data_IF_597861636487
#
_entry.id   IF_597861636487
#
_cell.length_a   1.000
_cell.length_b   1.000
_cell.length_c   1.000
_cell.angle_alpha   90.00
_cell.angle_beta   90.00
_cell.angle_gamma   90.00
#
_symmetry.space_group_name_H-M   'P 1'
#
loop_
_entity.id
_entity.type
_entity.pdbx_description
1 polymer ?
#
# COMPACT_ATOMS: atom_id res chain seq x y z
N UNK A 1 -12.37 7.11 -1.22
CA UNK A 1 -12.90 8.06 -0.59
C UNK A 1 -12.35 9.45 -0.42
N UNK A 2 -12.34 10.81 -1.26
CA UNK A 2 -11.66 12.11 -1.03
C UNK A 2 -13.05 13.03 0.24
N UNK A 3 -12.28 13.23 1.41
CA UNK A 3 -12.81 14.28 2.57
C UNK A 3 -12.59 15.38 1.92
N UNK A 4 -13.69 16.26 1.67
CA UNK A 4 -13.07 17.60 1.24
C UNK A 4 -13.80 18.86 2.02
N UNK A 5 -12.86 19.46 2.85
CA UNK A 5 -13.05 20.20 3.69
C UNK A 5 -13.15 21.61 3.29
N UNK A 6 -14.48 22.42 3.72
CA UNK A 6 -14.83 24.05 3.02
C UNK A 6 -14.92 24.87 3.96
N UNK A 7 -14.36 25.58 3.65
CA UNK A 7 -14.12 27.31 5.02
C UNK A 7 -13.93 26.94 6.28
N UNK A 8 -14.52 27.29 6.83
CA UNK A 8 -14.18 26.54 8.79
C UNK A 8 -14.00 25.34 8.96
N UNK A 9 -14.31 24.40 8.03
CA UNK A 9 -14.01 22.89 8.34
C UNK A 9 -12.67 22.57 8.10
N UNK A 10 -11.79 23.30 7.58
CA UNK A 10 -10.03 23.42 6.99
C UNK A 10 -9.86 22.97 8.18
N UNK A 11 -10.01 24.02 9.44
CA UNK A 11 -9.37 23.86 10.51
C UNK A 11 -9.64 22.49 11.21
N UNK A 12 -9.99 21.50 10.83
CA UNK A 12 -10.45 20.30 11.39
C UNK A 12 -9.89 19.05 10.40
N UNK A 13 -9.55 19.67 9.42
CA UNK A 13 -8.81 18.47 8.06
C UNK A 13 -7.99 17.45 8.87
N UNK A 14 -6.92 17.60 9.93
CA UNK A 14 -5.96 17.06 10.80
C UNK A 14 -6.40 15.78 11.13
N UNK A 15 -7.94 16.10 11.59
CA UNK A 15 -8.39 15.01 12.20
C UNK A 15 -9.17 13.50 11.50
N UNK A 16 -9.20 14.06 10.11
CA UNK A 16 -9.29 13.15 8.60
C UNK A 16 -8.10 12.94 8.45
N UNK A 17 -7.17 13.61 8.45
CA UNK A 17 -6.04 12.68 8.03
C UNK A 17 -5.24 11.99 8.82
N UNK A 18 -5.66 12.11 10.20
CA UNK A 18 -5.40 11.26 11.26
C UNK A 18 -6.31 9.79 11.61
N UNK A 19 -7.40 9.67 11.08
CA UNK A 19 -8.43 8.54 11.40
C UNK A 19 -7.68 7.33 10.43
N UNK A 20 -8.43 6.30 10.64
CA UNK A 20 -8.45 5.18 10.13
C UNK A 20 -9.00 5.29 8.81
N UNK A 21 -8.66 4.18 7.60
CA UNK A 21 -9.33 4.37 6.06
C UNK A 21 -9.93 2.40 5.88
N UNK A 22 -10.40 2.20 5.77
CA UNK A 22 -10.62 0.54 4.49
C UNK A 22 -10.48 1.21 3.32
N UNK A 23 -10.14 -0.43 2.58
CA UNK A 23 -10.21 0.59 1.09
C UNK A 23 -10.07 -1.42 0.71
N UNK A 24 -10.77 -1.38 -0.58
CA UNK A 24 -10.92 -2.55 -1.31
C UNK A 24 -9.55 -2.53 -2.35
N UNK A 25 -9.12 -3.80 -2.50
CA UNK A 25 -8.10 -3.44 -3.58
C UNK A 25 -8.44 -4.76 -4.31
N UNK A 26 -7.87 -5.00 -5.60
CA UNK A 26 -7.27 -6.26 -6.46
C UNK A 26 -6.25 -6.71 -6.33
N UNK A 27 -5.12 -7.24 -6.08
CA UNK A 27 -3.87 -7.82 -6.24
C UNK A 27 -3.83 -8.66 -7.31
N UNK A 28 -2.68 -7.95 -8.28
CA UNK A 28 -2.01 -9.49 -9.06
C UNK A 28 -1.10 -10.17 -8.56
N UNK A 29 -0.82 -11.51 -8.35
CA UNK A 29 -0.02 -12.19 -8.17
C UNK A 29 1.11 -12.57 -9.33
N UNK A 30 1.93 -12.86 -9.24
CA UNK A 30 3.42 -13.00 -10.10
C UNK A 30 4.27 -11.71 -10.41
N UNK A 31 3.39 -10.54 -10.24
CA UNK A 31 3.74 -9.15 -11.19
C UNK A 31 4.33 -8.29 -9.86
N UNK A 32 5.12 -7.61 -9.95
CA UNK A 32 5.90 -6.48 -9.39
C UNK A 32 6.21 -5.23 -10.75
N UNK A 33 6.17 -4.17 -9.99
CA UNK A 33 5.88 -2.85 -10.94
C UNK A 33 6.34 -2.09 -9.87
N UNK A 34 7.22 -0.77 -10.87
CA UNK A 34 8.14 -0.14 -9.89
C UNK A 34 7.12 0.76 -8.86
N UNK A 35 5.82 1.42 -9.22
CA UNK A 35 5.11 1.91 -8.35
C UNK A 35 4.22 1.22 -7.60
N UNK A 36 4.62 -0.26 -7.71
CA UNK A 36 3.36 -0.79 -6.73
C UNK A 36 2.13 -0.93 -6.98
N UNK A 37 1.60 -0.13 -8.04
CA UNK A 37 0.18 -0.62 -8.67
C UNK A 37 0.51 -0.52 -9.74
N UNK A 38 -0.96 -0.16 -10.72
CA UNK A 38 -0.83 -0.66 -12.14
C UNK A 38 -0.17 0.07 -13.35
N UNK A 39 -0.43 1.46 -12.96
CA UNK A 39 0.27 2.20 -13.31
C UNK A 39 1.72 2.20 -13.84
N UNK A 40 2.28 1.56 -13.01
CA UNK A 40 4.01 1.13 -13.04
C UNK A 40 4.43 0.26 -13.97
N UNK A 41 5.63 0.26 -14.46
CA UNK A 41 6.41 -0.84 -15.35
C UNK A 41 6.41 -1.97 -15.09
N UNK A 42 6.48 -3.36 -15.13
CA UNK A 42 6.64 -4.85 -14.40
C UNK A 42 8.02 -4.57 -14.31
N UNK A 43 8.88 -4.60 -13.50
CA UNK A 43 10.10 -4.97 -13.15
C UNK A 43 10.64 -6.09 -12.29
N UNK A 44 9.63 -7.02 -12.35
CA UNK A 44 9.87 -8.16 -12.10
C UNK A 44 8.58 -9.24 -11.99
N UNK A 45 9.07 -10.43 -12.80
CA UNK A 45 7.72 -11.08 -13.01
C UNK A 45 8.02 -13.13 -12.29
N UNK A 46 7.18 -13.90 -11.88
CA UNK A 46 7.33 -14.86 -10.96
C UNK A 46 6.09 -15.85 -11.54
N UNK A 47 6.22 -17.11 -11.45
CA UNK A 47 5.12 -18.35 -11.59
C UNK A 47 4.94 -18.05 -10.33
N UNK A 48 3.37 -18.25 -10.11
CA UNK A 48 2.37 -18.50 -8.91
C UNK A 48 2.25 -19.79 -8.62
N UNK A 49 2.51 -20.17 -7.54
CA UNK A 49 2.02 -21.50 -7.20
C UNK A 49 1.42 -21.19 -5.51
N UNK A 50 0.71 -20.32 -5.76
CA UNK A 50 -0.22 -19.85 -4.15
C UNK A 50 -1.65 -20.78 -4.44
N UNK A 51 -1.31 -21.62 -2.94
CA UNK A 51 -2.53 -22.45 -2.71
C UNK A 51 -3.47 -21.19 -1.78
N UNK A 52 -4.82 -21.46 -1.32
CA UNK A 52 -5.74 -20.74 -1.02
C UNK A 52 -5.06 -20.31 0.74
N UNK A 53 -4.98 -21.81 1.11
CA UNK A 53 -4.25 -22.39 2.63
C UNK A 53 -2.71 -21.12 2.93
N UNK A 54 -1.95 -21.46 1.66
CA UNK A 54 -1.15 -20.22 1.91
C UNK A 54 -1.04 -19.04 1.98
N UNK A 55 -2.12 -18.51 0.86
CA UNK A 55 -2.53 -17.07 1.05
C UNK A 55 -3.26 -16.61 2.62
N UNK A 56 -3.93 -17.48 2.87
CA UNK A 56 -4.22 -17.04 4.43
C UNK A 56 -3.33 -17.07 5.50
N UNK A 57 -2.57 -17.83 5.25
CA UNK A 57 -1.15 -17.38 6.42
C UNK A 57 -0.38 -16.17 5.70
N UNK A 58 -0.31 -16.11 4.77
CA UNK A 58 0.09 -14.82 3.92
C UNK A 58 -0.48 -13.77 5.19
N UNK A 59 -1.58 -13.21 4.34
CA UNK A 59 -2.53 -12.43 4.87
C UNK A 59 -2.52 -12.42 6.51
N UNK A 60 -2.57 -13.21 7.08
CA UNK A 60 -2.73 -13.21 8.27
C UNK A 60 -1.00 -12.76 9.27
N UNK A 61 0.27 -12.80 8.63
CA UNK A 61 1.40 -12.07 9.05
C UNK A 61 1.07 -10.16 8.61
N UNK A 62 0.40 -9.89 8.23
CA UNK A 62 0.08 -8.51 7.99
C UNK A 62 -0.58 -7.85 9.15
N UNK A 63 -1.72 -8.93 10.07
CA UNK A 63 -2.12 -7.94 10.52
C UNK A 63 -1.47 -7.66 11.71
N UNK A 64 -1.90 -6.56 12.42
CA UNK A 64 -1.16 -5.84 13.73
C UNK A 64 -0.46 -4.86 13.07
N UNK A 65 0.67 -4.14 13.86
CA UNK A 65 1.47 -3.45 13.58
C UNK A 65 2.69 -3.85 12.82
N UNK A 66 3.29 -3.17 11.99
CA UNK A 66 4.50 -3.32 11.20
C UNK A 66 5.04 -1.82 10.96
N UNK A 67 6.46 -2.14 10.40
CA UNK A 67 7.09 -1.32 9.86
C UNK A 67 7.27 -0.68 9.02
N UNK A 68 6.84 -0.29 7.88
CA UNK A 68 6.66 -0.10 6.53
C UNK A 68 7.77 1.17 5.98
N UNK A 69 8.53 0.65 4.92
CA UNK A 69 8.92 2.16 4.27
C UNK A 69 8.25 2.29 3.16
N UNK A 70 7.90 3.67 3.13
CA UNK A 70 7.14 4.44 2.16
C UNK A 70 7.92 3.90 0.47
N UNK A 71 6.91 4.20 -0.89
CA UNK A 71 7.27 4.11 -1.86
C UNK A 71 7.76 5.53 -2.32
N UNK A 72 8.84 5.60 -3.37
CA UNK A 72 9.69 6.85 -3.90
C UNK A 72 8.27 7.76 -4.41
N UNK A 73 7.39 6.73 -5.19
CA UNK A 73 6.15 7.82 -5.76
C UNK A 73 5.42 7.95 -4.69
N UNK A 74 5.97 8.95 -3.91
CA UNK A 74 5.03 9.77 -2.96
C UNK A 74 4.71 11.39 -2.37
N UNK A 75 3.61 12.00 -1.98
CA UNK A 75 4.02 13.42 -1.65
C UNK A 75 4.86 13.34 -0.12
N UNK A 76 5.48 12.64 0.16
CA UNK A 76 6.26 12.82 1.23
C UNK A 76 7.59 13.51 1.21
N UNK A 77 7.70 14.59 1.35
CA UNK A 77 9.01 15.68 1.65
C UNK A 77 10.63 15.20 2.02
N UNK A 78 11.44 14.98 1.44
CA UNK A 78 12.96 14.76 1.33
C UNK A 78 13.60 16.34 1.13
N UNK A 79 14.06 17.18 1.89
CA UNK A 79 14.76 18.22 1.54
C UNK A 79 13.89 19.49 1.15
N UNK A 80 12.42 19.51 1.38
CA UNK A 80 11.75 20.31 0.93
C UNK A 80 10.81 19.80 -0.81
N UNK A 81 11.33 18.73 -1.15
CA UNK A 81 10.97 18.50 -2.27
C UNK A 81 10.31 17.11 -2.31
N UNK A 82 9.05 16.85 -2.85
CA UNK A 82 8.65 15.51 -2.83
C UNK A 82 9.04 14.48 -3.20
N UNK A 83 8.88 13.30 -3.08
CA UNK A 83 9.71 12.03 -3.85
C UNK A 83 9.26 11.35 -4.82
N UNK A 84 8.31 12.10 -4.97
CA UNK A 84 7.96 11.58 -6.52
C UNK A 84 8.44 12.46 -7.83
N UNK A 85 9.69 13.63 -6.95
CA UNK A 85 10.23 14.43 -8.14
C UNK A 85 11.59 13.60 -8.14
N UNK A 86 11.99 13.09 -7.26
CA UNK A 86 13.01 12.51 -7.17
C UNK A 86 12.91 10.89 -8.33
N UNK A 87 11.94 10.09 -7.89
CA UNK A 87 11.31 8.97 -8.35
C UNK A 87 11.65 9.51 -9.71
N UNK A 88 11.08 9.93 -10.57
CA UNK A 88 10.86 10.77 -11.68
C UNK A 88 12.30 11.15 -12.79
N UNK A 89 13.46 11.51 -11.84
CA UNK A 89 14.82 11.78 -11.89
C UNK A 89 15.50 10.61 -11.88
N UNK A 90 15.28 9.22 -11.35
CA UNK A 90 15.70 8.17 -11.14
C UNK A 90 16.68 8.23 -10.03
N UNK A 91 16.28 9.26 -9.26
CA UNK A 91 16.77 9.52 -7.90
C UNK A 91 16.57 9.23 -6.48
N UNK A 92 17.16 8.27 -6.01
CA UNK A 92 16.63 6.74 -4.93
C UNK A 92 17.35 8.14 -3.40
N UNK A 93 16.13 8.28 -2.83
CA UNK A 93 16.69 9.10 -1.18
C UNK A 93 16.19 8.32 0.12
N UNK A 94 16.71 8.59 1.06
CA UNK A 94 16.95 7.45 2.21
C UNK A 94 15.26 7.80 2.55
N UNK A 95 14.59 6.96 2.88
CA UNK A 95 13.23 7.03 4.15
C UNK A 95 12.98 6.33 5.03
N UNK A 96 12.56 6.93 6.13
CA UNK A 96 12.48 6.10 7.39
C UNK A 96 11.26 5.36 7.40
N UNK A 97 10.92 4.12 7.87
CA UNK A 97 10.21 3.44 7.97
C UNK A 97 9.22 3.85 9.25
N UNK A 98 7.87 3.98 8.47
CA UNK A 98 6.76 4.12 9.41
C UNK A 98 5.85 3.15 10.07
N UNK A 99 5.35 3.10 11.41
CA UNK A 99 4.36 1.96 11.77
C UNK A 99 3.61 2.14 10.89
N UNK A 100 2.47 1.52 11.12
CA UNK A 100 1.96 1.15 10.00
C UNK A 100 0.85 -0.05 11.53
N UNK A 101 -0.76 0.07 11.59
CA UNK A 101 -1.64 -0.74 12.19
C UNK A 101 -2.49 -1.39 11.57
N UNK A 102 -2.23 -2.79 10.29
CA UNK A 102 -3.46 -3.19 10.23
C UNK A 102 -4.59 -3.76 10.97
N UNK A 103 -5.90 -3.52 10.88
CA UNK A 103 -6.88 -3.64 11.92
C UNK A 103 -7.60 -5.31 11.65
N UNK A 104 -8.17 -5.26 10.22
CA UNK A 104 -8.46 -5.94 9.60
C UNK A 104 -7.80 -6.62 8.32
N UNK A 105 -8.09 -7.72 7.77
CA UNK A 105 -7.66 -7.76 6.34
C UNK A 105 -9.21 -8.83 5.87
N UNK A 106 -9.46 -8.89 5.10
CA UNK A 106 -10.57 -9.56 4.54
C UNK A 106 -10.51 -10.34 3.08
N UNK A 107 -10.35 -11.71 3.11
CA UNK A 107 -10.16 -12.33 1.45
C UNK A 107 -11.54 -12.20 0.80
N UNK A 108 -11.80 -11.81 -0.20
CA UNK A 108 -13.02 -11.65 -0.57
C UNK A 108 -13.14 -12.64 -2.01
N UNK A 109 -12.19 -12.95 -2.73
CA UNK A 109 -11.68 -13.23 -4.42
C UNK A 109 -10.84 -13.46 -4.17
N UNK A 110 -10.50 -15.35 -4.55
CA UNK A 110 -8.48 -15.26 -5.07
C UNK A 110 -9.20 -16.05 -6.31
N UNK A 111 -8.60 -15.63 -7.77
CA UNK A 111 -9.05 -16.58 -8.62
C UNK A 111 -8.11 -16.36 -10.08
N UNK A 112 -7.48 -17.28 -10.40
CA UNK A 112 -6.04 -17.86 -11.02
C UNK A 112 -4.94 -16.69 -10.43
N UNK A 113 -4.62 -15.36 -10.83
CA UNK A 113 -3.48 -14.80 -10.64
C UNK A 113 -3.93 -13.30 -9.39
N UNK A 114 -5.33 -13.47 -9.47
CA UNK A 114 -5.69 -11.92 -8.48
C UNK A 114 -6.95 -12.20 -7.72
N UNK A 115 -6.51 -11.76 -6.36
CA UNK A 115 -6.59 -11.59 -5.13
C UNK A 115 -7.70 -10.25 -4.65
N UNK A 116 -8.90 -10.27 -4.05
CA UNK A 116 -9.52 -9.44 -4.08
C UNK A 116 -9.55 -9.23 -2.15
N UNK A 117 -9.57 -8.45 -2.17
CA UNK A 117 -9.34 -8.17 -0.25
C UNK A 117 -10.05 -6.83 0.03
N UNK A 118 -10.45 -6.56 1.30
CA UNK A 118 -10.64 -5.59 2.07
C UNK A 118 -9.58 -5.03 3.38
N UNK A 119 -8.87 -4.14 3.43
CA UNK A 119 -7.85 -3.84 4.18
C UNK A 119 -8.40 -2.35 5.11
N UNK A 120 -8.53 -2.63 6.32
CA UNK A 120 -8.50 -2.00 7.20
C UNK A 120 -7.56 -1.26 8.18
N UNK A 121 -7.08 -0.24 8.12
CA UNK A 121 -5.80 0.40 8.48
C UNK A 121 -5.08 2.02 9.11
N UNK A 122 -4.93 1.88 10.07
CA UNK A 122 -4.30 3.28 10.65
C UNK A 122 -4.08 4.85 9.81
N UNK A 123 -3.51 4.82 9.06
CA UNK A 123 -3.25 5.64 8.24
C UNK A 123 -2.70 5.88 6.49
N UNK A 124 -3.19 6.01 5.86
CA UNK A 124 -3.24 5.82 4.97
C UNK A 124 -1.42 4.96 3.82
N UNK A 125 -1.77 4.14 3.57
CA UNK A 125 -0.41 3.19 2.64
C UNK A 125 -1.12 2.27 1.87
N UNK A 126 -1.88 2.64 0.63
CA UNK A 126 -2.44 1.29 -0.02
C UNK A 126 -1.23 0.50 -0.88
N UNK A 127 -0.30 1.53 -1.47
CA UNK A 127 1.04 0.79 -2.29
C UNK A 127 1.63 -0.05 -1.87
N UNK A 128 2.01 -0.03 -1.06
CA UNK A 128 2.53 -1.45 -0.03
C UNK A 128 1.93 -2.38 0.14
N UNK A 129 1.12 -2.38 0.69
CA UNK A 129 -0.16 -4.01 0.89
C UNK A 129 -0.05 -5.03 -0.41
N UNK A 130 -0.04 -3.94 -1.76
CA UNK A 130 0.13 -5.22 -2.85
C UNK A 130 2.02 -5.57 -3.34
N UNK A 131 2.24 -5.01 -3.00
CA UNK A 131 4.53 -5.06 -3.36
C UNK A 131 4.43 -6.20 -2.13
N UNK A 132 3.55 -6.10 -0.99
CA UNK A 132 4.25 -7.16 0.30
C UNK A 132 3.57 -8.48 0.07
N UNK A 133 2.20 -8.71 0.13
CA UNK A 133 1.76 -9.87 -0.41
C UNK A 133 2.48 -10.78 -1.67
N UNK A 134 3.15 -9.81 -2.62
CA UNK A 134 3.96 -10.67 -4.12
C UNK A 134 5.83 -10.66 -3.12
N UNK A 135 6.10 -10.41 -2.29
CA UNK A 135 7.15 -10.56 -0.98
C UNK A 135 7.41 -11.82 -0.86
N UNK A 136 6.38 -12.05 -0.32
CA UNK A 136 6.14 -12.72 0.89
C UNK A 136 5.67 -14.56 0.93
N UNK A 137 4.80 -14.98 -0.62
CA UNK A 137 3.95 -16.04 -0.81
C UNK A 137 4.56 -16.72 -2.06
#
# INVERSE_FOLDING_TARGET
>A
MLPICLGEATKFSQFLLDSDKRYRVIAKLGERTNTSDSDGEVVETRDINVTPELLDECIDKFRGESDQVPSMFSALKYQGKPLYEYARQGIEVPREARKITVYEIVLHRFEGDEVEMEVHCSKARTSVLSSMIWAKC
#
